data_IF_287238108233
#
_entry.id   IF_287238108233
#
_cell.length_a   1.000
_cell.length_b   1.000
_cell.length_c   1.000
_cell.angle_alpha   90.00
_cell.angle_beta   90.00
_cell.angle_gamma   90.00
#
_symmetry.space_group_name_H-M   'P 1'
#
loop_
_entity.id
_entity.type
_entity.pdbx_description
1 polymer ?
#
# COMPACT_ATOMS: atom_id res chain seq x y z
N UNK A 1 27.04 6.24 10.93
CA UNK A 1 26.50 6.08 9.38
C UNK A 1 26.57 7.66 8.89
N UNK A 2 27.48 8.03 8.00
CA UNK A 2 27.28 9.17 7.89
C UNK A 2 26.11 9.26 6.80
N UNK A 3 25.40 10.47 7.33
CA UNK A 3 23.87 10.86 6.32
C UNK A 3 24.41 11.11 4.90
N UNK A 4 24.05 10.26 4.07
CA UNK A 4 24.38 10.53 2.87
C UNK A 4 23.49 11.21 1.88
N UNK A 5 23.75 12.76 2.02
CA UNK A 5 22.65 13.28 0.96
C UNK A 5 22.42 12.77 -0.44
N UNK A 6 21.22 12.30 -0.51
CA UNK A 6 21.44 11.68 -2.30
C UNK A 6 21.03 12.49 -2.99
N UNK A 7 20.69 12.00 -4.50
CA UNK A 7 20.54 12.94 -5.74
C UNK A 7 18.79 13.07 -5.76
N UNK A 8 18.28 13.97 -6.09
CA UNK A 8 16.85 14.24 -6.16
C UNK A 8 16.24 13.11 -7.29
N UNK A 9 16.97 12.88 -8.10
CA UNK A 9 16.34 12.18 -8.78
C UNK A 9 16.40 10.23 -8.36
N UNK A 10 17.37 10.32 -7.50
CA UNK A 10 17.68 9.01 -6.56
C UNK A 10 16.64 8.72 -5.86
N UNK A 11 16.29 10.10 -5.40
CA UNK A 11 15.16 9.87 -4.16
C UNK A 11 13.83 9.91 -5.03
N UNK A 12 13.47 10.41 -6.14
CA UNK A 12 12.56 10.31 -7.24
C UNK A 12 11.90 8.89 -7.57
N UNK A 13 13.46 8.14 -8.08
CA UNK A 13 13.24 6.50 -8.45
C UNK A 13 13.13 6.24 -7.33
N UNK A 14 13.65 5.77 -6.07
CA UNK A 14 13.21 5.10 -5.16
C UNK A 14 11.71 5.19 -4.31
N UNK A 15 11.20 6.37 -4.33
CA UNK A 15 10.00 6.81 -4.40
C UNK A 15 9.08 5.98 -4.97
N UNK A 16 9.19 5.96 -6.49
CA UNK A 16 8.41 5.48 -7.24
C UNK A 16 8.63 4.20 -6.70
N UNK A 17 9.40 3.44 -5.90
CA UNK A 17 9.01 1.84 -5.92
C UNK A 17 8.45 1.67 -4.47
N UNK A 18 7.75 2.94 -3.85
CA UNK A 18 7.41 2.93 -2.59
C UNK A 18 8.18 3.12 -1.36
N UNK A 19 9.73 3.84 -1.39
CA UNK A 19 9.99 4.11 -0.53
C UNK A 19 10.10 5.64 -0.13
N UNK A 20 9.68 6.15 1.10
CA UNK A 20 9.33 7.45 1.21
C UNK A 20 10.57 7.98 2.46
N UNK A 21 11.58 8.70 2.00
CA UNK A 21 12.29 9.74 2.61
C UNK A 21 11.91 9.99 3.85
N UNK A 22 12.60 9.66 4.95
CA UNK A 22 12.01 10.61 6.02
C UNK A 22 12.24 12.18 6.25
N UNK A 23 11.42 12.65 6.61
CA UNK A 23 11.96 14.00 7.18
C UNK A 23 13.17 14.59 7.61
N UNK A 24 13.39 13.69 8.78
CA UNK A 24 14.22 14.01 9.91
C UNK A 24 15.49 13.85 9.17
N UNK A 25 15.85 12.49 7.93
CA UNK A 25 17.23 12.07 7.73
C UNK A 25 17.70 12.51 6.13
N UNK A 26 18.32 11.93 5.86
CA UNK A 26 18.78 12.32 4.50
C UNK A 26 19.13 11.10 3.61
N UNK A 27 19.11 9.76 4.66
CA UNK A 27 19.43 8.48 4.14
C UNK A 27 18.57 7.44 4.60
N UNK A 28 17.40 7.91 5.05
CA UNK A 28 16.69 6.89 5.60
C UNK A 28 14.83 6.96 5.19
N UNK A 29 14.38 5.87 5.07
CA UNK A 29 13.10 5.51 4.35
C UNK A 29 12.33 4.97 5.00
N UNK A 30 11.06 5.26 4.31
CA UNK A 30 10.02 4.62 5.13
C UNK A 30 9.05 3.57 3.56
N UNK A 31 9.35 2.31 3.97
CA UNK A 31 8.93 1.62 3.01
C UNK A 31 7.49 0.78 2.64
N UNK A 32 6.53 1.42 2.17
CA UNK A 32 4.86 1.03 1.65
C UNK A 32 4.81 -0.25 1.31
N UNK A 33 4.56 -1.40 2.10
CA UNK A 33 4.64 -2.71 1.60
C UNK A 33 2.58 -2.91 1.35
N UNK A 34 2.26 -3.45 0.04
CA UNK A 34 0.97 -3.78 -0.39
C UNK A 34 0.32 -5.10 0.11
N UNK A 35 -0.69 -4.77 0.67
CA UNK A 35 -1.39 -5.33 1.49
C UNK A 35 -3.11 -6.18 0.87
N UNK A 36 -3.13 -5.77 -0.42
CA UNK A 36 -4.35 -6.36 -0.97
C UNK A 36 -5.44 -6.16 -0.04
N UNK A 37 -5.33 -4.85 -0.35
CA UNK A 37 -6.83 -3.88 0.27
C UNK A 37 -6.95 -4.50 2.16
N UNK A 38 -5.82 -4.68 2.47
CA UNK A 38 -5.89 -4.34 4.53
C UNK A 38 -6.35 -6.25 4.63
N UNK A 39 -6.43 -6.68 3.52
CA UNK A 39 -6.73 -8.31 3.84
C UNK A 39 -5.27 -9.38 3.01
N UNK A 40 -4.47 -9.48 4.39
CA UNK A 40 -2.93 -10.36 4.39
C UNK A 40 -3.62 -11.78 5.01
N UNK A 41 -2.82 -12.73 4.58
CA UNK A 41 -2.20 -13.95 5.70
C UNK A 41 -1.60 -13.06 7.23
N UNK A 42 -1.65 -14.22 8.06
CA UNK A 42 -0.69 -14.06 9.20
C UNK A 42 1.32 -14.14 8.65
N UNK A 43 1.69 -14.89 7.63
CA UNK A 43 2.67 -15.38 7.51
C UNK A 43 3.39 -14.28 6.37
N UNK A 44 2.29 -13.24 5.80
CA UNK A 44 2.56 -12.31 5.08
C UNK A 44 2.88 -11.34 5.79
N UNK A 45 2.04 -11.29 7.17
CA UNK A 45 2.37 -10.15 8.41
C UNK A 45 3.53 -10.54 9.02
N UNK A 46 3.79 -11.79 9.14
CA UNK A 46 5.10 -11.75 10.05
C UNK A 46 5.94 -11.75 9.01
N UNK A 47 6.15 -11.91 7.42
CA UNK A 47 7.47 -11.68 7.19
C UNK A 47 7.48 -9.78 6.94
N UNK A 48 6.14 -8.91 6.99
CA UNK A 48 6.29 -7.13 7.38
C UNK A 48 7.22 -7.20 8.38
N UNK A 49 7.21 -7.81 9.51
CA UNK A 49 7.52 -7.60 10.65
C UNK A 49 8.89 -7.98 10.69
N UNK A 50 9.01 -9.29 10.82
CA UNK A 50 11.01 -9.66 10.41
C UNK A 50 11.48 -8.60 9.56
N UNK A 51 10.85 -7.88 8.51
CA UNK A 51 11.82 -7.24 7.70
C UNK A 51 12.04 -5.82 8.27
N UNK A 52 11.27 -5.24 8.98
CA UNK A 52 11.05 -4.36 9.78
C UNK A 52 11.78 -4.54 11.19
N UNK A 53 12.21 -5.64 11.42
CA UNK A 53 12.93 -6.02 12.73
C UNK A 53 14.56 -6.30 11.90
N UNK A 54 14.68 -6.86 10.79
CA UNK A 54 15.87 -7.14 9.70
C UNK A 54 16.57 -5.83 9.13
N UNK A 55 15.51 -4.64 8.78
CA UNK A 55 16.28 -3.80 7.65
C UNK A 55 15.49 -2.51 7.85
N UNK A 56 14.67 -2.40 9.04
CA UNK A 56 14.24 -0.94 9.35
C UNK A 56 14.84 -0.71 11.02
N UNK A 57 14.00 -0.22 11.74
CA UNK A 57 13.88 0.20 13.01
C UNK A 57 13.44 -0.81 14.20
N UNK A 58 12.29 -1.86 13.51
CA UNK A 58 11.03 -2.45 14.36
C UNK A 58 10.21 -2.15 14.67
N UNK A 59 9.55 -1.03 13.43
CA UNK A 59 8.38 -0.13 13.19
C UNK A 59 7.63 -0.61 12.77
N UNK A 60 6.41 -0.34 12.30
CA UNK A 60 5.40 -0.45 11.26
C UNK A 60 4.07 0.65 11.45
N UNK A 61 3.87 1.19 10.54
CA UNK A 61 2.64 2.22 10.18
C UNK A 61 1.64 1.85 9.78
N UNK A 62 0.61 1.88 10.03
CA UNK A 62 -0.57 0.87 9.43
C UNK A 62 -1.37 2.40 8.61
N UNK A 63 -0.92 2.48 7.04
CA UNK A 63 -2.06 4.13 6.62
C UNK A 63 -3.36 3.95 6.49
N UNK A 64 -3.79 4.77 5.92
CA UNK A 64 -5.05 5.07 5.86
C UNK A 64 -5.73 4.16 4.44
N UNK A 65 -4.90 3.98 3.81
CA UNK A 65 -5.12 3.24 2.62
C UNK A 65 -4.72 1.61 2.59
N UNK A 66 -4.76 1.39 3.66
CA UNK A 66 -4.80 0.11 4.14
C UNK A 66 -3.53 -0.44 3.84
N UNK A 67 -2.26 -0.16 3.72
CA UNK A 67 -1.17 -0.34 3.13
C UNK A 67 -0.13 0.04 4.57
N UNK A 68 0.39 -1.23 5.13
CA UNK A 68 1.80 -0.67 5.64
C UNK A 68 3.38 -0.27 5.41
N UNK A 69 3.94 0.25 6.04
CA UNK A 69 4.84 1.06 6.03
C UNK A 69 5.90 0.19 7.50
N UNK A 70 7.36 0.21 6.85
CA UNK A 70 8.27 -0.21 7.14
C UNK A 70 8.86 0.90 7.66
N UNK A 71 9.47 1.17 8.89
CA UNK A 71 9.59 2.46 8.90
C UNK A 71 11.09 2.65 9.77
N UNK A 72 11.84 3.41 8.94
CA UNK A 72 13.68 4.09 9.39
C UNK A 72 14.49 2.54 8.71
N UNK A 73 14.12 2.54 7.58
CA UNK A 73 15.05 1.51 6.76
C UNK A 73 16.08 2.76 6.05
N UNK A 74 17.42 2.20 6.45
CA UNK A 74 18.48 3.09 5.38
C UNK A 74 18.54 3.14 4.22
N UNK A 75 19.27 3.93 3.42
CA UNK A 75 18.73 3.58 1.81
C UNK A 75 20.19 2.33 1.36
N UNK A 76 20.73 2.18 1.61
CA UNK A 76 21.08 0.34 1.44
C UNK A 76 20.74 -0.86 1.65
N UNK A 77 19.73 -0.60 2.55
CA UNK A 77 18.69 -1.80 3.00
C UNK A 77 17.29 -1.73 2.01
N UNK A 78 17.24 -0.71 1.17
CA UNK A 78 15.88 -0.37 0.33
C UNK A 78 15.98 -1.84 0.05
N UNK A 79 17.01 -2.02 -1.16
CA UNK A 79 16.67 -3.54 -2.19
C UNK A 79 16.92 -4.68 -1.78
N UNK A 80 17.50 -4.49 -0.68
CA UNK A 80 17.32 -5.59 0.29
C UNK A 80 15.70 -6.08 0.84
N UNK A 81 15.25 -5.06 1.70
CA UNK A 81 14.12 -5.07 2.29
C UNK A 81 12.97 -5.41 0.86
N UNK A 82 13.35 -5.06 -0.03
CA UNK A 82 12.16 -4.96 -1.18
C UNK A 82 12.33 -6.83 -2.01
N UNK A 83 13.65 -7.33 -1.91
CA UNK A 83 13.97 -8.65 -2.40
C UNK A 83 13.35 -9.49 -1.47
N UNK A 84 13.61 -9.37 -0.26
CA UNK A 84 13.49 -10.07 0.86
C UNK A 84 11.52 -9.92 1.12
N UNK A 85 11.26 -9.07 1.38
CA UNK A 85 9.15 -9.29 0.71
C UNK A 85 8.74 -9.28 -0.25
N UNK A 86 9.66 -9.77 -1.73
CA UNK A 86 9.24 -10.45 -3.00
C UNK A 86 9.11 -11.80 -2.61
N UNK A 87 10.38 -12.52 -1.84
CA UNK A 87 10.25 -13.73 -1.66
C UNK A 87 9.17 -14.09 -0.68
N UNK A 88 8.79 -13.64 -0.10
CA UNK A 88 7.04 -13.53 0.71
C UNK A 88 6.32 -13.41 0.05
N UNK A 89 6.09 -12.97 -1.15
CA UNK A 89 5.13 -12.89 -2.26
C UNK A 89 4.33 -11.55 -2.21
N UNK A 90 5.42 -10.77 -1.40
CA UNK A 90 4.75 -9.13 -1.52
C UNK A 90 5.51 -7.84 -2.10
N UNK A 91 5.08 -7.25 -2.15
CA UNK A 91 5.19 -5.91 -3.19
C UNK A 91 5.12 -4.79 -2.58
N UNK A 92 6.06 -3.87 -2.52
CA UNK A 92 6.17 -2.65 -2.41
C UNK A 92 5.86 -1.39 -3.49
N UNK A 93 5.02 -0.38 -3.16
CA UNK A 93 4.60 0.65 -4.21
C UNK A 93 3.65 1.43 -2.96
N UNK A 94 2.43 2.00 -3.91
CA UNK A 94 1.78 2.43 -3.60
C UNK A 94 2.03 4.46 -3.83
N UNK A 95 2.94 4.58 -4.37
CA UNK A 95 3.43 6.17 -4.63
C UNK A 95 3.50 6.69 -5.70
N UNK A 96 3.28 8.15 -6.11
CA UNK A 96 3.80 8.61 -7.45
C UNK A 96 2.32 8.82 -7.96
N UNK A 97 2.35 9.42 -9.36
CA UNK A 97 1.33 9.80 -10.28
C UNK A 97 0.87 8.58 -10.64
N UNK A 98 0.09 7.59 -10.58
CA UNK A 98 -0.37 6.20 -10.23
C UNK A 98 -1.36 6.11 -10.23
N UNK A 99 -2.29 4.57 -10.76
CA UNK A 99 -3.36 4.24 -9.87
C UNK A 99 -3.08 3.52 -8.24
N UNK A 100 -3.53 3.95 -6.99
CA UNK A 100 -2.89 3.69 -5.79
C UNK A 100 -3.77 2.01 -5.77
N UNK A 101 -3.19 1.95 -4.50
CA UNK A 101 -3.80 0.44 -3.53
C UNK A 101 -5.46 0.86 -3.73
N UNK A 102 -6.30 -0.01 -3.98
CA UNK A 102 -7.81 -0.15 -3.70
C UNK A 102 -7.79 -0.56 -2.03
N UNK A 103 -8.80 0.20 -1.80
CA UNK A 103 -9.54 0.51 -0.29
C UNK A 103 -10.52 -0.10 -0.44
N UNK A 104 -11.06 -1.47 0.37
CA UNK A 104 -12.18 -1.83 0.97
C UNK A 104 -12.27 -2.02 2.14
N UNK A 105 -13.29 -1.67 2.34
CA UNK A 105 -14.09 -2.04 3.69
C UNK A 105 -14.37 -4.13 3.79
N UNK A 106 -14.50 -4.41 5.33
CA UNK A 106 -14.45 -5.70 5.23
C UNK A 106 -16.22 -5.94 5.03
N UNK A 107 -16.55 -5.57 4.15
CA UNK A 107 -18.07 -5.56 3.39
C UNK A 107 -18.49 -6.94 3.37
N UNK A 108 -17.84 -8.43 2.84
CA UNK A 108 -17.61 -9.99 2.87
C UNK A 108 -18.18 -10.68 4.01
N UNK A 109 -17.66 -9.82 5.53
CA UNK A 109 -17.58 -10.36 6.93
C UNK A 109 -18.42 -9.67 7.17
N UNK A 110 -19.22 -8.77 7.59
CA UNK A 110 -20.02 -7.99 7.81
C UNK A 110 -21.32 -7.81 7.75
N UNK A 111 -21.85 -7.80 9.16
CA UNK A 111 -23.47 -8.34 9.08
C UNK A 111 -24.30 -7.27 8.67
N UNK A 112 -23.60 -6.01 7.88
CA UNK A 112 -24.32 -4.65 6.93
C UNK A 112 -23.93 -5.19 5.51
N UNK A 113 -22.63 -5.96 5.49
CA UNK A 113 -22.24 -6.13 3.85
C UNK A 113 -23.64 -6.64 2.94
N UNK A 114 -23.72 -5.73 1.67
CA UNK A 114 -24.76 -6.04 0.66
C UNK A 114 -23.75 -6.67 -0.63
N UNK A 115 -22.71 -6.45 -0.65
CA UNK A 115 -21.49 -7.55 -1.68
C UNK A 115 -20.32 -7.78 -0.91
N UNK A 116 -20.19 -8.70 -1.61
CA UNK A 116 -18.46 -9.15 -1.58
C UNK A 116 -17.38 -8.41 -1.68
N UNK A 117 -17.32 -7.86 -1.01
CA UNK A 117 -15.52 -6.86 -0.94
C UNK A 117 -14.54 -7.24 -1.08
N UNK A 118 -14.31 -8.25 -0.69
CA UNK A 118 -13.03 -9.04 -0.98
C UNK A 118 -12.91 -9.48 -2.03
N UNK A 119 -13.80 -9.95 -2.63
CA UNK A 119 -13.09 -10.86 -4.00
C UNK A 119 -13.32 -9.57 -4.90
N UNK A 120 -14.53 -8.35 -5.07
CA UNK A 120 -14.64 -7.34 -5.72
C UNK A 120 -13.21 -6.16 -5.93
N UNK A 121 -12.82 -6.10 -5.02
CA UNK A 121 -11.65 -5.10 -4.45
C UNK A 121 -10.61 -6.19 -4.55
N UNK A 122 -10.41 -7.00 -5.05
CA UNK A 122 -9.10 -8.44 -5.50
C UNK A 122 -9.12 -7.97 -7.43
N UNK A 123 -10.40 -8.07 -7.50
CA UNK A 123 -10.40 -8.07 -9.12
C UNK A 123 -10.08 -6.53 -9.20
N UNK A 124 -10.21 -5.92 -8.80
CA UNK A 124 -10.06 -4.24 -9.46
C UNK A 124 -8.75 -4.21 -8.99
N UNK A 125 -7.85 -4.71 -7.37
CA UNK A 125 -6.60 -4.86 -7.53
C UNK A 125 -5.40 -5.40 -8.89
N UNK A 126 -5.91 -6.44 -8.81
CA UNK A 126 -5.04 -7.23 -9.80
C UNK A 126 -5.57 -6.35 -11.28
N UNK A 127 -6.34 -6.13 -11.88
CA UNK A 127 -6.87 -4.98 -12.73
C UNK A 127 -5.98 -4.14 -12.95
N UNK A 128 -6.29 -2.75 -11.91
CA UNK A 128 -5.55 -1.48 -12.17
C UNK A 128 -4.79 -1.14 -11.45
N UNK A 129 -4.16 -1.88 -10.36
CA UNK A 129 -3.54 -1.47 -10.00
C UNK A 129 -2.10 -2.66 -10.01
N UNK A 130 -2.16 -4.00 -10.17
CA UNK A 130 -1.01 -4.55 -11.11
C UNK A 130 -0.93 -4.42 -12.23
N UNK A 131 -2.26 -4.42 -12.73
CA UNK A 131 -1.88 -4.29 -14.49
C UNK A 131 -2.01 -3.02 -14.64
N UNK A 132 -1.91 -1.77 -14.53
CA UNK A 132 -1.64 -0.44 -14.72
C UNK A 132 0.08 0.06 -13.79
N UNK A 133 0.51 -0.97 -13.08
CA UNK A 133 1.51 -0.53 -12.15
C UNK A 133 2.77 0.49 -13.22
N UNK A 134 2.81 0.40 -14.59
CA UNK A 134 3.82 1.00 -15.00
C UNK A 134 3.14 2.41 -15.66
N UNK A 135 1.77 2.38 -15.68
CA UNK A 135 1.16 3.53 -16.47
C UNK A 135 1.39 4.64 -15.53
N UNK A 136 2.33 5.77 -16.03
CA UNK A 136 2.27 7.17 -15.14
C UNK A 136 0.81 7.74 -15.54
N UNK A 137 -0.15 8.41 -14.93
CA UNK A 137 -1.04 8.80 -15.48
C UNK A 137 -0.93 10.07 -14.58
N UNK A 138 -1.44 11.53 -15.13
CA UNK A 138 -1.45 12.79 -14.92
C UNK A 138 -1.45 13.26 -13.50
N UNK A 139 -2.14 12.63 -12.49
CA UNK A 139 -2.30 12.70 -11.66
C UNK A 139 -2.27 11.69 -10.84
N UNK A 140 -2.52 11.36 -9.36
CA UNK A 140 -2.72 10.30 -8.83
C UNK A 140 -4.26 9.27 -8.82
N UNK A 141 -4.61 8.40 -8.97
CA UNK A 141 -5.98 8.10 -9.20
C UNK A 141 -6.36 7.04 -8.00
N UNK A 142 -7.17 6.67 -7.25
CA UNK A 142 -7.94 6.23 -5.65
C UNK A 142 -9.01 5.84 -6.12
N UNK A 143 -9.08 3.99 -5.99
CA UNK A 143 -10.34 3.43 -6.10
C UNK A 143 -10.26 2.99 -4.47
N UNK A 144 -12.15 2.80 -4.15
CA UNK A 144 -12.53 2.24 -2.94
C UNK A 144 -13.90 1.60 -3.12
N UNK A 145 -13.73 0.46 -1.96
CA UNK A 145 -14.81 -0.46 -1.95
C UNK A 145 -15.99 -0.37 -0.96
N UNK A 146 -16.94 0.03 -0.34
CA UNK A 146 -17.43 0.27 0.18
C UNK A 146 -18.98 -0.77 0.06
N UNK A 147 -18.92 -1.88 1.54
CA UNK A 147 -19.86 -2.96 1.12
C UNK A 147 -21.44 -2.77 1.72
N UNK A 148 -21.87 -1.45 1.73
CA UNK A 148 -22.78 -0.87 2.47
C UNK A 148 -23.19 0.44 2.32
N UNK A 149 -24.12 1.29 2.40
CA UNK A 149 -24.35 3.10 2.69
C UNK A 149 -23.59 3.53 3.88
N UNK A 150 -22.85 2.63 4.73
CA UNK A 150 -22.78 3.19 6.21
C UNK A 150 -21.20 3.47 5.93
N UNK A 151 -20.70 3.36 4.77
CA UNK A 151 -19.54 4.78 4.09
C UNK A 151 -18.21 4.49 5.31
N UNK A 152 -17.85 3.33 5.61
CA UNK A 152 -16.39 3.15 6.89
C UNK A 152 -15.33 3.58 5.92
N UNK A 153 -15.21 3.07 4.57
CA UNK A 153 -14.05 3.35 3.87
C UNK A 153 -14.31 4.92 2.91
N UNK A 154 -15.31 5.45 3.14
CA UNK A 154 -15.57 6.61 2.47
C UNK A 154 -15.54 6.74 1.12
N UNK A 155 -15.95 5.85 0.20
CA UNK A 155 -15.55 5.48 -1.34
C UNK A 155 -16.03 6.82 -2.26
N UNK A 156 -17.23 7.39 -1.47
CA UNK A 156 -17.39 8.71 -1.95
C UNK A 156 -16.44 10.12 -2.47
N UNK A 157 -15.37 10.10 -1.34
CA UNK A 157 -14.21 10.68 -1.25
C UNK A 157 -13.11 9.95 -2.21
N UNK A 158 -13.19 9.38 -2.93
CA UNK A 158 -12.18 8.82 -4.35
C UNK A 158 -12.49 8.94 -5.16
N UNK A 159 -11.57 8.97 -6.53
CA UNK A 159 -11.73 9.26 -7.41
C UNK A 159 -12.55 8.41 -8.14
N UNK A 160 -13.10 6.78 -7.90
CA UNK A 160 -13.71 6.18 -7.93
C UNK A 160 -14.05 5.16 -6.41
N UNK A 161 -15.52 5.35 -6.60
CA UNK A 161 -16.26 4.71 -5.47
C UNK A 161 -17.48 4.15 -5.67
N UNK A 162 -17.10 2.65 -5.35
CA UNK A 162 -17.91 1.76 -4.96
C UNK A 162 -19.04 1.60 -4.20
N UNK A 163 -20.36 1.57 -4.09
CA UNK A 163 -21.13 1.36 -2.58
C UNK A 163 -21.72 0.16 -2.90
N UNK A 164 -21.95 -0.71 -1.75
CA UNK A 164 -23.16 -1.97 -2.07
C UNK A 164 -24.73 -1.47 -1.95
N UNK A 165 -25.41 -1.47 -2.64
CA UNK A 165 -27.11 -1.15 -2.60
C UNK A 165 -27.86 -2.18 -2.37
N UNK A 166 -28.51 -1.85 -1.36
CA UNK A 166 -30.37 -2.46 -1.63
C UNK A 166 -30.59 -2.38 -2.80
N UNK A 167 -31.30 -3.38 -3.62
CA UNK A 167 -32.67 -2.75 -4.90
C UNK A 167 -33.79 -3.04 -4.19
N UNK A 168 -34.95 -2.76 -4.46
CA UNK A 168 -35.89 -2.71 -3.69
C UNK A 168 -36.27 -4.06 -4.50
#
# INVERSE_FOLDING_TARGET
SANKKLSPEEIKRVKGLGCLQDKRYDDIFNIRVITGNGHITTDEHRAIADAADKFGNGQITMTTRLSMEIQGVPYDNIEKTIAFLGEHGLMTGGTGAKVRPVVSCKGTTCQYGLIDTFALSKKIHERFYVGYHDVVLPHKFKIAVGGCPNNCVKPNLNDMGIIGQRIP
#
